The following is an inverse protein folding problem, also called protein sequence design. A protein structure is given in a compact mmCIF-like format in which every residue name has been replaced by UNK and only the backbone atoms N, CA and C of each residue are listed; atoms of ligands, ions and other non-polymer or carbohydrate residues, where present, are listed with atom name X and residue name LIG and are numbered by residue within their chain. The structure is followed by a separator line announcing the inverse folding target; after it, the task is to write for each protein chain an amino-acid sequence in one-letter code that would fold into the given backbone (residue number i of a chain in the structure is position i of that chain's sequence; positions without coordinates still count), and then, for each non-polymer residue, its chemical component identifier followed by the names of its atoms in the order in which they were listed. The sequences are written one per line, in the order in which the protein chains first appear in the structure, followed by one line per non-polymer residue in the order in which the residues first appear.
data_IF_429054438005
#
_entry.id   IF_429054438005
#
_cell.length_a   1.000
_cell.length_b   1.000
_cell.length_c   1.000
_cell.angle_alpha   90.00
_cell.angle_beta   90.00
_cell.angle_gamma   90.00
#
_symmetry.space_group_name_H-M   'P 1'
#
loop_
_entity.id
_entity.type
_entity.pdbx_description
1 polymer ?
#
# COMPACT_ATOMS: atom_id res chain seq x y z
N UNK A 1 21.22 -6.01 23.93
CA UNK A 1 21.30 -5.04 23.14
C UNK A 1 20.23 -4.62 22.25
N UNK A 2 19.32 -5.73 22.10
CA UNK A 2 17.74 -4.75 21.92
C UNK A 2 17.80 -3.48 21.90
N UNK A 3 17.47 -3.54 23.69
CA UNK A 3 17.08 -2.41 24.64
C UNK A 3 17.96 -1.37 24.41
N UNK A 4 19.48 -1.53 23.99
CA UNK A 4 20.37 0.02 23.80
C UNK A 4 20.64 0.39 22.87
N UNK A 5 19.13 -0.06 21.30
CA UNK A 5 19.27 0.43 20.28
C UNK A 5 19.06 1.81 20.09
N UNK A 6 19.31 2.40 20.01
CA UNK A 6 18.96 3.85 19.59
C UNK A 6 18.06 4.23 18.42
N UNK A 7 16.56 4.73 19.42
CA UNK A 7 15.42 4.22 18.26
C UNK A 7 15.62 6.15 17.61
N UNK A 8 15.93 5.66 16.05
CA UNK A 8 16.32 6.68 14.83
C UNK A 8 14.69 7.30 14.46
N UNK A 9 14.03 6.87 14.23
CA UNK A 9 12.70 7.15 14.60
C UNK A 9 11.83 7.89 15.80
N UNK A 10 11.92 9.12 15.87
CA UNK A 10 11.33 9.74 17.00
C UNK A 10 9.86 9.91 17.06
N UNK A 11 9.07 10.05 18.06
CA UNK A 11 7.44 11.04 17.64
C UNK A 11 7.70 12.23 17.63
N UNK A 12 6.69 12.77 16.72
CA UNK A 12 6.60 14.35 16.40
C UNK A 12 5.84 15.06 17.88
N UNK A 13 5.49 16.08 17.36
CA UNK A 13 4.97 17.10 18.58
C UNK A 13 3.59 16.77 18.47
N UNK A 14 3.08 16.21 17.19
CA UNK A 14 1.76 16.43 17.11
C UNK A 14 0.95 17.74 16.21
N UNK A 15 0.74 17.30 15.24
CA UNK A 15 0.21 18.11 13.88
C UNK A 15 -1.49 17.72 13.98
N UNK A 16 -1.73 18.86 13.68
CA UNK A 16 -3.19 18.63 12.86
C UNK A 16 -3.05 19.19 11.35
N UNK A 17 -3.84 18.19 10.71
CA UNK A 17 -4.03 18.33 8.76
C UNK A 17 -4.74 19.26 9.05
N UNK A 18 -3.92 19.78 7.69
CA UNK A 18 -4.65 20.53 7.20
C UNK A 18 -5.73 20.51 5.72
N UNK A 19 -5.34 19.07 5.15
CA UNK A 19 -5.94 18.16 3.83
C UNK A 19 -6.11 17.15 4.52
N UNK A 20 -7.13 16.52 3.84
CA UNK A 20 -8.04 15.17 4.16
C UNK A 20 -7.25 13.79 3.19
N UNK A 21 -6.94 13.14 3.07
CA UNK A 21 -6.73 11.64 2.11
C UNK A 21 -5.52 12.15 1.40
N UNK A 22 -4.23 13.01 1.06
CA UNK A 22 -3.29 13.52 0.64
C UNK A 22 -2.00 13.06 1.18
N UNK A 23 -1.04 12.76 0.08
CA UNK A 23 0.39 12.25 0.28
C UNK A 23 1.15 13.33 -0.86
N UNK A 24 2.32 13.73 -0.27
CA UNK A 24 3.30 14.56 -1.13
C UNK A 24 4.47 14.73 -1.27
N UNK A 25 5.18 13.95 -2.40
CA UNK A 25 6.89 13.89 -1.87
C UNK A 25 7.25 15.27 -2.66
N UNK A 26 8.08 15.87 -1.36
CA UNK A 26 8.76 17.19 -2.19
C UNK A 26 10.29 17.17 -2.55
N UNK A 27 10.84 16.88 -3.24
CA UNK A 27 12.51 16.74 -3.60
C UNK A 27 13.04 15.90 -2.46
N UNK A 28 12.18 14.61 -2.50
CA UNK A 28 12.58 13.43 -1.31
C UNK A 28 13.86 12.49 -1.99
N UNK A 29 14.78 12.84 -1.17
CA UNK A 29 15.99 11.11 -1.97
C UNK A 29 16.13 10.67 0.12
N UNK A 30 16.24 9.47 0.17
CA UNK A 30 16.46 8.71 1.38
C UNK A 30 18.22 7.48 0.54
N UNK A 31 18.54 7.17 1.86
CA UNK A 31 19.19 6.52 1.63
C UNK A 31 19.67 5.64 3.10
N UNK A 32 19.79 4.22 2.96
CA UNK A 32 19.92 3.83 4.43
C UNK A 32 20.99 4.12 5.25
N UNK A 33 20.79 4.37 6.98
CA UNK A 33 21.89 4.34 7.79
C UNK A 33 23.30 4.26 7.31
N UNK A 34 23.78 2.96 6.99
CA UNK A 34 24.97 2.61 6.71
C UNK A 34 25.48 2.76 5.22
N UNK A 35 24.49 3.30 4.14
CA UNK A 35 24.60 3.24 2.81
C UNK A 35 25.47 4.60 2.15
N UNK A 36 26.26 4.42 1.62
CA UNK A 36 27.25 5.59 0.93
C UNK A 36 26.48 6.47 -0.09
N UNK A 37 25.00 5.35 -0.83
CA UNK A 37 24.89 6.10 -2.29
C UNK A 37 23.16 6.11 -2.11
N UNK A 38 22.10 7.11 -2.38
CA UNK A 38 21.02 7.11 -1.87
C UNK A 38 20.53 6.29 -3.01
N UNK A 39 19.67 5.53 -2.45
CA UNK A 39 18.39 4.70 -2.88
C UNK A 39 17.42 5.20 -3.74
N UNK A 40 16.59 6.11 -3.31
CA UNK A 40 16.28 7.15 -3.84
C UNK A 40 16.63 8.73 -4.01
N UNK A 41 16.68 9.23 -5.04
CA UNK A 41 16.79 10.42 -5.98
C UNK A 41 16.03 11.78 -6.04
N UNK A 42 15.37 13.01 -5.36
CA UNK A 42 14.95 13.87 -5.89
C UNK A 42 13.36 13.58 -6.92
N UNK A 43 12.83 12.44 -5.63
CA UNK A 43 11.74 12.09 -6.40
C UNK A 43 10.20 13.27 -5.44
N UNK A 44 9.38 13.80 -6.17
CA UNK A 44 8.35 14.52 -6.54
C UNK A 44 7.16 14.34 -7.38
N UNK A 45 6.14 14.30 -6.26
CA UNK A 45 4.62 13.64 -7.06
C UNK A 45 3.94 13.91 -5.37
N UNK A 46 2.57 14.54 -6.09
CA UNK A 46 1.37 14.79 -5.44
C UNK A 46 0.13 13.59 -5.61
N UNK A 47 -0.31 13.24 -4.36
CA UNK A 47 -1.88 12.69 -4.37
C UNK A 47 -2.72 13.31 -3.80
N UNK A 48 -3.61 13.09 -4.31
CA UNK A 48 -5.10 13.85 -4.44
C UNK A 48 -6.34 12.98 -3.43
N UNK A 49 -6.70 13.37 -2.31
CA UNK A 49 -8.14 12.77 -2.22
C UNK A 49 -8.85 11.72 -3.19
N UNK A 50 -9.06 10.60 -3.06
CA UNK A 50 -9.73 9.75 -4.10
C UNK A 50 -8.67 9.45 -5.38
N UNK A 51 -7.34 9.97 -5.21
CA UNK A 51 -6.73 9.51 -6.66
C UNK A 51 -5.99 8.38 -6.48
N UNK A 52 -6.13 6.96 -7.15
CA UNK A 52 -4.86 5.73 -7.68
C UNK A 52 -3.96 6.35 -7.84
N UNK A 53 -2.38 6.15 -6.93
CA UNK A 53 -1.41 6.08 -7.62
C UNK A 53 -0.70 5.20 -7.48
N UNK A 54 -0.67 4.43 -8.85
CA UNK A 54 1.18 3.38 -8.92
C UNK A 54 2.28 3.33 -8.59
N UNK A 55 3.00 2.52 -8.79
CA UNK A 55 4.36 2.64 -8.52
C UNK A 55 4.96 1.43 -9.54
N UNK A 56 5.59 1.80 -10.58
CA UNK A 56 6.31 0.29 -11.19
C UNK A 56 7.75 0.86 -11.67
N UNK A 57 8.35 -0.38 -11.79
CA UNK A 57 9.61 -0.15 -11.84
C UNK A 57 10.60 -1.43 -11.78
N UNK A 58 11.98 -1.61 -11.99
CA UNK A 58 12.53 -2.90 -11.80
C UNK A 58 12.39 -3.21 -10.70
N UNK A 59 12.77 -4.68 -10.56
CA UNK A 59 13.27 -5.67 -8.74
C UNK A 59 14.72 -4.37 -8.16
N UNK A 60 14.60 -4.08 -7.38
CA UNK A 60 15.32 -3.04 -6.61
C UNK A 60 15.29 -1.39 -7.16
N UNK A 61 14.50 -1.08 -7.62
CA UNK A 61 14.27 0.36 -7.96
C UNK A 61 13.56 1.60 -6.98
N UNK A 62 13.04 0.55 -5.72
CA UNK A 62 13.23 1.36 -4.25
C UNK A 62 12.08 1.70 -4.29
N UNK A 63 10.80 0.91 -5.29
CA UNK A 63 9.39 1.34 -4.51
C UNK A 63 8.81 1.25 -3.41
N UNK A 64 9.37 -0.10 -2.39
CA UNK A 64 8.84 -0.03 -1.40
C UNK A 64 9.15 0.44 -0.19
N UNK A 65 10.20 0.93 -0.51
CA UNK A 65 10.75 1.71 -0.29
C UNK A 65 10.69 3.20 0.16
N UNK A 66 10.48 3.62 -1.22
CA UNK A 66 9.41 5.05 -1.15
C UNK A 66 8.18 4.52 -0.24
N UNK A 67 7.52 4.04 -0.33
CA UNK A 67 6.04 4.49 0.59
C UNK A 67 5.91 3.80 1.67
N UNK A 68 7.31 3.17 1.93
CA UNK A 68 7.42 2.83 3.59
C UNK A 68 8.38 4.44 4.17
N UNK A 69 8.64 5.50 3.69
CA UNK A 69 8.61 6.56 4.08
C UNK A 69 7.04 7.42 4.58
N UNK A 70 5.96 7.15 4.10
CA UNK A 70 4.80 7.10 4.12
C UNK A 70 4.35 7.37 5.98
N UNK A 71 4.23 5.74 5.97
CA UNK A 71 4.36 5.68 7.83
C UNK A 71 5.51 5.69 8.65
N UNK A 72 6.35 6.16 7.71
CA UNK A 72 7.84 6.69 8.20
C UNK A 72 8.56 5.75 9.38
N UNK A 73 8.32 4.55 8.62
CA UNK A 73 9.43 3.36 8.60
C UNK A 73 10.83 3.73 9.25
N UNK A 74 10.98 4.68 8.16
CA UNK A 74 12.19 5.79 7.80
C UNK A 74 12.27 7.05 7.69
N UNK A 75 12.91 7.47 8.21
CA UNK A 75 13.12 9.26 8.16
C UNK A 75 13.50 9.62 6.37
N UNK A 76 12.86 10.37 6.04
CA UNK A 76 13.54 11.18 4.59
C UNK A 76 15.29 11.36 5.13
N UNK A 77 16.19 11.40 4.00
CA UNK A 77 17.19 11.72 3.94
C UNK A 77 17.46 13.79 3.62
N UNK A 78 16.61 13.92 2.70
CA UNK A 78 16.61 15.04 2.49
C UNK A 78 15.09 15.26 1.50
N UNK A 79 14.33 16.29 1.82
CA UNK A 79 13.82 16.63 1.25
C UNK A 79 12.26 16.33 2.47
N UNK A 80 10.63 16.54 1.80
CA UNK A 80 10.07 16.48 2.89
C UNK A 80 8.70 15.22 2.43
N UNK A 81 8.04 14.68 3.00
CA UNK A 81 7.03 13.75 2.88
C UNK A 81 5.94 14.39 3.54
N UNK A 82 4.61 14.63 2.77
CA UNK A 82 4.06 15.33 3.68
C UNK A 82 2.34 13.78 3.35
N UNK A 83 1.96 13.96 4.68
CA UNK A 83 0.24 13.03 4.51
C UNK A 83 -0.64 14.43 5.55
N UNK A 84 -1.71 14.80 4.49
CA UNK A 84 -2.54 16.09 4.81
C UNK A 84 -1.96 17.12 4.44
N UNK A 85 -1.06 17.30 4.44
CA UNK A 85 -0.17 18.91 4.16
C UNK A 85 0.64 18.78 5.24
N UNK A 86 1.17 18.35 6.06
CA UNK A 86 1.39 17.84 6.93
C UNK A 86 2.96 17.52 7.09
N UNK A 87 3.84 17.37 7.12
CA UNK A 87 4.94 16.91 7.26
C UNK A 87 5.08 15.71 8.43
N UNK A 88 5.39 14.20 7.71
CA UNK A 88 4.98 13.25 8.33
C UNK A 88 6.41 13.03 9.93
N UNK A 89 7.11 13.62 9.99
CA UNK A 89 8.09 13.78 11.10
C UNK A 89 7.66 14.70 12.37
N UNK A 90 6.27 15.69 11.63
CA UNK A 90 5.46 16.99 12.94
C UNK A 90 4.28 15.72 13.54
N UNK A 91 4.14 14.93 13.06
CA UNK A 91 2.74 13.58 13.75
C UNK A 91 3.26 12.84 14.57
N UNK A 92 2.79 12.78 15.63
CA UNK A 92 2.71 11.58 16.52
C UNK A 92 2.69 10.46 15.56
N UNK A 93 2.91 9.29 15.54
CA UNK A 93 3.13 7.81 15.14
C UNK A 93 1.75 7.34 14.78
N UNK A 94 1.34 7.59 15.99
CA UNK A 94 -0.30 6.86 16.61
C UNK A 94 -1.28 7.75 15.58
N UNK A 95 -0.89 8.49 15.56
CA UNK A 95 -2.25 9.51 14.60
C UNK A 95 -2.01 9.94 13.38
N UNK A 96 -0.44 9.43 12.71
CA UNK A 96 -0.19 8.95 11.42
C UNK A 96 -0.91 7.68 10.81
N UNK A 97 -0.76 6.65 11.94
CA UNK A 97 -1.25 5.39 11.37
C UNK A 97 -2.44 4.91 11.56
N UNK A 98 -3.36 5.78 12.40
CA UNK A 98 -4.24 5.93 12.05
C UNK A 98 -4.94 6.01 10.87
N UNK A 99 -4.49 7.50 9.82
CA UNK A 99 -4.61 7.88 8.66
C UNK A 99 -4.56 6.61 7.91
N UNK A 100 -3.75 5.41 7.90
CA UNK A 100 -3.34 4.67 6.86
C UNK A 100 -3.51 3.43 7.52
N UNK A 101 -4.34 2.55 6.21
CA UNK A 101 -4.22 1.32 5.91
C UNK A 101 -3.33 0.71 4.94
N UNK A 102 -2.06 -0.07 5.39
CA UNK A 102 -0.71 -0.05 4.95
C UNK A 102 -0.70 -1.90 5.23
N UNK A 103 -0.66 -2.60 3.92
CA UNK A 103 -0.93 -4.25 3.27
C UNK A 103 0.70 -4.48 2.58
N UNK A 104 1.53 -4.83 3.82
CA UNK A 104 2.55 -5.45 3.06
C UNK A 104 2.70 -6.53 1.89
N UNK A 105 3.71 -6.58 1.03
CA UNK A 105 3.70 -7.60 0.02
C UNK A 105 3.92 -9.19 1.28
N UNK A 106 4.15 -9.51 1.89
CA UNK A 106 4.11 -10.85 2.90
C UNK A 106 2.79 -10.33 4.15
N UNK A 107 1.28 -11.26 3.95
CA UNK A 107 0.68 -10.69 5.49
C UNK A 107 1.34 -11.38 6.37
N UNK A 108 1.37 -11.11 7.37
CA UNK A 108 1.14 -11.56 8.87
C UNK A 108 0.07 -11.80 9.37
N UNK A 109 -0.29 -12.76 10.05
CA UNK A 109 -1.22 -13.26 10.86
C UNK A 109 -0.71 -13.80 12.31
N UNK A 110 -1.48 -13.36 13.05
CA UNK A 110 -1.66 -13.48 14.63
C UNK A 110 -2.35 -14.45 14.79
N UNK A 111 -1.61 -15.46 15.80
CA UNK A 111 -2.50 -16.54 16.94
C UNK A 111 -3.97 -15.57 17.15
N UNK A 112 -4.96 -16.29 17.21
CA UNK A 112 -6.34 -16.24 17.20
C UNK A 112 -7.73 -16.39 16.35
N UNK A 113 -8.58 -15.47 16.19
CA UNK A 113 -9.22 -16.28 14.99
C UNK A 113 -9.46 -15.21 13.63
N UNK A 114 -10.43 -15.36 12.58
CA UNK A 114 -10.17 -15.12 11.64
C UNK A 114 -11.05 -13.03 12.14
N UNK A 115 -12.17 -12.98 12.70
CA UNK A 115 -12.13 -11.83 13.24
C UNK A 115 -11.25 -10.98 14.38
N UNK A 116 -10.27 -11.75 14.97
CA UNK A 116 -9.58 -10.69 16.08
C UNK A 116 -8.06 -10.68 14.79
N UNK A 117 -8.23 -11.25 13.82
CA UNK A 117 -6.91 -10.73 12.86
C UNK A 117 -7.50 -10.14 12.03
N UNK A 118 -8.69 -9.13 11.80
CA UNK A 118 -9.06 -8.49 10.92
C UNK A 118 -9.72 -7.25 11.70
N UNK A 119 -9.95 -7.61 12.85
CA UNK A 119 -9.91 -6.14 13.84
C UNK A 119 -8.56 -6.30 14.67
N UNK A 120 -7.52 -6.70 14.10
CA UNK A 120 -6.16 -6.30 14.75
C UNK A 120 -5.65 -5.00 14.50
N UNK A 121 -5.45 -4.12 15.67
CA UNK A 121 -4.93 -2.67 15.46
C UNK A 121 -5.93 -1.58 15.67
N UNK A 122 -5.49 -0.95 16.48
CA UNK A 122 -6.36 0.55 16.44
C UNK A 122 -6.05 1.32 15.41
N UNK A 123 -7.54 2.29 15.11
CA UNK A 123 -7.89 2.79 14.03
C UNK A 123 -7.97 4.04 14.78
N UNK A 124 -7.98 4.68 15.53
CA UNK A 124 -8.23 5.83 16.13
C UNK A 124 -9.94 6.38 16.23
N UNK A 125 -11.01 5.51 15.40
CA UNK A 125 -12.88 5.37 15.50
C UNK A 125 -13.64 4.73 16.19
N UNK A 126 -12.26 4.00 17.43
CA UNK A 126 -13.07 2.97 18.28
C UNK A 126 -13.21 1.85 17.95
N UNK A 127 -13.62 0.22 18.25
CA UNK A 127 -14.26 -0.95 18.31
C UNK A 127 -14.57 -1.11 16.95
N UNK A 128 -14.14 -1.97 16.19
CA UNK A 128 -14.13 -2.66 14.40
C UNK A 128 -15.36 -3.56 14.87
N UNK A 129 -16.40 -3.27 14.43
CA UNK A 129 -17.82 -4.02 14.65
C UNK A 129 -17.84 -5.26 13.58
N UNK A 130 -18.83 -6.14 14.34
CA UNK A 130 -18.85 -7.53 13.61
C UNK A 130 -19.00 -7.66 12.02
N UNK A 131 -19.99 -6.28 11.68
CA UNK A 131 -20.83 -5.71 10.46
C UNK A 131 -19.15 -4.91 9.99
N UNK A 132 -18.61 -4.47 9.65
CA UNK A 132 -17.60 -4.13 9.57
C UNK A 132 -16.38 -5.11 9.04
N UNK A 133 -16.25 -6.22 9.94
CA UNK A 133 -15.66 -7.47 9.78
C UNK A 133 -16.00 -8.33 8.26
N UNK A 134 -17.42 -8.46 8.36
CA UNK A 134 -17.84 -9.24 7.09
C UNK A 134 -17.88 -7.99 6.25
N UNK A 135 -18.49 -7.28 5.99
CA UNK A 135 -17.83 -5.83 4.79
C UNK A 135 -16.77 -5.91 4.47
N UNK A 136 -15.60 -6.30 5.17
CA UNK A 136 -14.35 -6.14 4.65
C UNK A 136 -14.23 -7.62 4.09
N UNK A 137 -14.46 -8.53 4.77
CA UNK A 137 -14.06 -9.92 4.67
C UNK A 137 -14.77 -9.84 2.86
N UNK A 138 -15.90 -9.41 2.37
CA UNK A 138 -16.58 -9.72 1.64
C UNK A 138 -15.94 -8.59 0.34
N UNK A 139 -15.62 -7.09 0.30
CA UNK A 139 -14.43 -6.75 -0.06
C UNK A 139 -13.32 -7.49 -0.62
N UNK A 140 -12.34 -7.65 0.46
CA UNK A 140 -11.33 -8.48 0.05
C UNK A 140 -11.39 -9.77 -0.45
N UNK A 141 -12.88 -10.55 -0.73
CA UNK A 141 -12.62 -11.37 -2.15
C UNK A 141 -12.88 -13.00 -0.74
N UNK A 142 -12.57 -12.50 0.43
CA UNK A 142 -12.50 -13.84 1.49
C UNK A 142 -13.44 -14.33 1.87
N UNK A 143 -15.01 -14.24 1.74
CA UNK A 143 -16.00 -14.18 2.34
C UNK A 143 -16.23 -15.93 1.85
N UNK A 144 -15.72 -16.50 0.66
CA UNK A 144 -15.92 -18.25 0.06
C UNK A 144 -15.22 -19.03 1.10
N UNK A 145 -14.07 -18.44 1.22
CA UNK A 145 -13.25 -19.15 1.60
C UNK A 145 -13.19 -19.55 3.71
N UNK A 146 -13.90 -18.19 4.14
CA UNK A 146 -14.03 -17.95 5.65
C UNK A 146 -15.17 -18.87 5.92
N UNK A 147 -16.18 -18.51 5.06
CA UNK A 147 -17.86 -19.55 5.57
C UNK A 147 -17.66 -21.07 5.22
N UNK A 148 -16.46 -21.39 4.77
CA UNK A 148 -15.97 -22.44 4.72
C UNK A 148 -15.21 -23.22 5.74
N UNK A 149 -14.90 -22.32 6.62
CA UNK A 149 -13.98 -22.96 7.59
C UNK A 149 -14.73 -22.74 9.26
N UNK A 150 -14.37 -24.06 9.53
CA UNK A 150 -14.80 -24.75 11.45
C UNK A 150 -15.33 -23.53 11.86
N UNK A 151 -16.25 -22.92 12.17
CA UNK A 151 -16.71 -21.90 13.31
C UNK A 151 -16.47 -20.26 12.25
N UNK A 152 -16.45 -20.41 10.82
CA UNK A 152 -16.38 -19.62 10.33
C UNK A 152 -15.33 -18.15 10.82
N UNK A 153 -15.74 -17.11 11.36
CA UNK A 153 -15.09 -15.51 12.07
C UNK A 153 -14.59 -16.22 13.07
N UNK A 154 -14.76 -17.19 13.93
CA UNK A 154 -14.19 -18.14 14.80
C UNK A 154 -12.95 -18.57 15.04
N UNK A 155 -13.33 -19.02 13.40
CA UNK A 155 -12.25 -19.92 13.29
C UNK A 155 -10.41 -19.79 13.65
N UNK A 156 -9.93 -20.50 13.95
CA UNK A 156 -8.79 -20.12 14.45
C UNK A 156 -7.88 -20.24 13.46
N UNK A 157 -7.05 -18.98 13.67
CA UNK A 157 -5.85 -18.89 12.59
C UNK A 157 -4.25 -19.12 13.39
N UNK A 158 -3.36 -19.87 13.27
CA UNK A 158 -2.18 -20.04 13.93
C UNK A 158 -1.03 -19.36 13.77
N UNK A 159 -0.36 -18.98 14.45
CA UNK A 159 0.82 -17.69 14.52
C UNK A 159 1.27 -17.67 13.20
N UNK A 160 1.49 -16.78 12.34
CA UNK A 160 2.30 -17.05 11.02
C UNK A 160 1.46 -17.41 10.14
N UNK A 161 -0.22 -17.51 10.46
CA UNK A 161 -1.00 -18.55 9.59
C UNK A 161 -0.86 -19.67 8.89
N UNK A 162 0.07 -20.30 9.61
CA UNK A 162 0.37 -21.97 8.81
C UNK A 162 -0.74 -22.67 8.19
N UNK A 163 -1.89 -22.79 8.79
CA UNK A 163 -2.86 -23.04 8.68
C UNK A 163 -4.09 -22.44 7.39
N UNK A 164 -3.08 -21.26 6.90
CA UNK A 164 -4.09 -20.84 5.74
C UNK A 164 -3.38 -20.71 4.56
N UNK A 165 -3.38 -20.35 3.03
CA UNK A 165 -3.09 -20.84 2.25
C UNK A 165 -2.26 -18.75 1.83
N UNK A 166 -1.25 -18.77 1.16
CA UNK A 166 -0.65 -17.37 0.82
C UNK A 166 -1.82 -16.50 0.39
N UNK A 167 -2.82 -16.90 -0.18
CA UNK A 167 -3.62 -15.93 -0.99
C UNK A 167 -4.56 -15.51 -0.33
N UNK A 168 -5.16 -16.64 1.09
CA UNK A 168 -5.60 -16.25 2.35
C UNK A 168 -5.29 -15.16 3.05
N UNK A 169 -3.67 -15.48 3.25
CA UNK A 169 -3.56 -14.84 3.59
C UNK A 169 -3.39 -13.04 3.37
N UNK A 170 -3.11 -13.17 2.45
CA UNK A 170 -3.24 -11.99 1.64
C UNK A 170 -4.29 -10.95 1.83
N UNK A 171 -6.16 -12.24 1.26
CA UNK A 171 -6.83 -11.72 1.82
C UNK A 171 -7.58 -11.08 2.83
N UNK A 172 -6.79 -11.39 3.88
CA UNK A 172 -6.88 -11.45 5.47
C UNK A 172 -6.63 -10.03 5.77
N UNK A 173 -5.09 -10.14 4.96
CA UNK A 173 -4.28 -8.27 5.44
C UNK A 173 -5.06 -7.66 4.85
N UNK A 174 -5.85 -7.80 3.66
CA UNK A 174 -6.39 -6.62 2.93
C UNK A 174 -7.47 -6.25 3.81
N UNK A 175 -8.17 -7.38 4.18
CA UNK A 175 -9.65 -7.18 4.87
C UNK A 175 -9.10 -6.46 5.97
N UNK A 176 -8.41 -6.27 6.91
CA UNK A 176 -7.84 -5.86 7.85
C UNK A 176 -7.56 -4.41 8.06
N UNK A 177 -7.06 -3.77 6.88
CA UNK A 177 -6.97 -2.47 6.21
C UNK A 177 -8.01 -2.02 6.22
N UNK A 178 -9.27 -2.64 5.10
CA UNK A 178 -10.31 -2.25 4.95
C UNK A 178 -11.42 -1.99 6.13
N UNK A 179 -11.09 -2.98 7.20
CA UNK A 179 -12.09 -3.11 8.46
C UNK A 179 -11.41 -1.51 9.18
N UNK A 180 -10.65 -1.34 9.02
CA UNK A 180 -9.50 -0.31 9.75
C UNK A 180 -10.54 1.27 9.35
N UNK A 181 -10.83 1.28 8.22
CA UNK A 181 -11.31 2.10 7.31
C UNK A 181 -10.29 3.76 7.10
N UNK A 182 -9.33 3.76 6.60
CA UNK A 182 -8.34 4.91 6.94
C UNK A 182 -8.47 5.69 5.35
N UNK A 183 -8.37 6.69 5.64
CA UNK A 183 -7.70 7.90 4.75
C UNK A 183 -6.93 7.70 3.43
N UNK A 184 -6.11 6.52 3.64
CA UNK A 184 -5.02 6.51 2.56
C UNK A 184 -4.80 4.96 2.84
N UNK A 185 -4.60 4.09 1.85
CA UNK A 185 -4.47 2.64 1.64
C UNK A 185 -3.12 2.43 0.68
N UNK A 186 -2.13 1.76 1.20
CA UNK A 186 -0.99 1.85 1.05
C UNK A 186 -1.01 -0.03 0.34
N UNK A 187 -0.85 -0.51 -1.01
CA UNK A 187 -0.17 -1.54 -0.94
C UNK A 187 1.05 -2.08 -1.51
N UNK A 188 1.88 -2.58 -1.18
CA UNK A 188 3.34 -2.92 -1.15
C UNK A 188 3.18 -4.71 -1.90
N UNK A 189 3.06 -4.24 -2.93
CA UNK A 189 3.07 -5.71 -4.27
C UNK A 189 2.04 -6.68 -3.75
N UNK A 190 1.02 -5.93 -3.16
CA UNK A 190 0.40 -7.37 -2.34
C UNK A 190 -0.65 -7.78 -3.03
N UNK A 191 -1.08 -7.77 -4.42
CA UNK A 191 -1.68 -8.40 -5.04
C UNK A 191 -1.16 -9.74 -5.73
N UNK A 192 0.26 -9.52 -6.22
CA UNK A 192 1.10 -10.54 -6.56
C UNK A 192 0.74 -12.13 -5.86
N UNK A 193 0.20 -11.82 -4.63
CA UNK A 193 0.14 -13.53 -4.26
C UNK A 193 -1.37 -13.71 -4.98
N UNK A 194 -2.34 -12.97 -5.39
CA UNK A 194 -3.36 -13.24 -6.17
C UNK A 194 -3.74 -14.00 -7.40
N UNK A 195 -4.41 -14.81 -7.57
CA UNK A 195 -4.54 -14.92 -9.09
C UNK A 195 -5.61 -14.03 -9.68
N UNK A 196 -5.61 -14.37 -10.82
CA UNK A 196 -5.59 -13.05 -11.77
C UNK A 196 -7.18 -12.52 -11.85
N UNK A 197 -8.20 -13.77 -11.70
CA UNK A 197 -9.50 -13.44 -11.43
C UNK A 197 -9.52 -12.94 -10.22
N UNK A 198 -9.26 -12.94 -8.74
CA UNK A 198 -9.54 -12.79 -7.66
C UNK A 198 -9.26 -11.18 -7.57
N UNK A 199 -7.88 -11.17 -7.86
CA UNK A 199 -7.00 -9.81 -8.25
C UNK A 199 -7.97 -8.82 -8.81
N UNK A 200 -8.59 -8.95 -10.34
CA UNK A 200 -9.60 -8.30 -10.86
C UNK A 200 -10.64 -8.05 -10.35
N UNK A 201 -11.42 -8.91 -9.35
CA UNK A 201 -12.58 -8.79 -8.88
C UNK A 201 -12.65 -7.83 -7.28
N UNK A 202 -11.20 -8.15 -6.93
CA UNK A 202 -10.76 -7.72 -5.44
C UNK A 202 -10.72 -6.17 -6.07
N UNK A 203 -10.20 -5.40 -6.65
CA UNK A 203 -9.74 -4.04 -7.12
C UNK A 203 -11.06 -3.11 -7.08
N UNK A 204 -12.36 -4.20 -8.46
CA UNK A 204 -12.97 -3.45 -8.73
C UNK A 204 -14.20 -3.17 -7.39
N UNK A 205 -14.39 -4.06 -6.55
CA UNK A 205 -14.81 -4.16 -5.64
C UNK A 205 -14.25 -2.77 -4.19
N UNK A 206 -13.12 -3.04 -4.31
CA UNK A 206 -12.13 -1.90 -3.29
C UNK A 206 -12.21 -0.78 -3.79
N UNK A 207 -12.17 -0.30 -5.44
CA UNK A 207 -12.77 0.91 -6.00
C UNK A 207 -13.98 1.46 -5.37
N UNK A 208 -15.01 0.60 -5.37
CA UNK A 208 -16.00 0.87 -5.16
C UNK A 208 -16.82 1.56 -4.09
N UNK A 209 -15.55 0.25 -2.91
CA UNK A 209 -15.64 0.64 -1.13
C UNK A 209 -14.86 2.19 -1.02
N UNK A 210 -13.38 2.36 -1.19
CA UNK A 210 -13.14 2.94 -1.19
C UNK A 210 -12.71 4.29 -1.94
N UNK A 211 -14.07 4.60 -2.55
CA UNK A 211 -14.23 5.74 -3.55
C UNK A 211 -13.89 7.15 -3.00
N UNK A 212 -13.62 7.38 -2.01
CA UNK A 212 -13.17 8.56 -0.95
C UNK A 212 -11.59 8.69 -0.41
N UNK A 213 -11.12 7.30 -0.68
CA UNK A 213 -10.14 7.36 -0.09
C UNK A 213 -8.84 7.05 -1.23
N UNK A 214 -7.83 7.66 -0.90
CA UNK A 214 -6.21 7.66 -1.48
C UNK A 214 -6.40 6.05 -1.46
N UNK A 215 -5.62 5.96 -2.76
CA UNK A 215 -5.10 4.42 -2.66
C UNK A 215 -2.99 4.71 -3.57
N UNK A 216 -2.61 3.88 -2.75
CA UNK A 216 -1.06 3.98 -3.55
C UNK A 216 -0.84 2.63 -3.56
N UNK A 217 -0.43 2.37 -4.94
CA UNK A 217 -0.11 0.83 -4.99
C UNK A 217 1.16 0.70 -5.85
N UNK A 218 2.14 -0.29 -4.75
CA UNK A 218 3.18 -0.88 -5.66
C UNK A 218 2.91 -2.30 -6.60
N UNK A 219 2.99 -2.11 -7.68
CA UNK A 219 3.16 -2.84 -8.65
C UNK A 219 3.76 -3.45 -9.30
N UNK A 220 4.05 -5.16 -9.67
CA UNK A 220 4.87 -5.42 -10.76
C UNK A 220 4.58 -6.03 -12.44
N UNK A 221 2.80 -6.11 -12.19
CA UNK A 221 1.83 -5.89 -13.49
C UNK A 221 1.28 -5.09 -14.06
N UNK A 222 1.96 -4.55 -14.94
CA UNK A 222 0.78 -3.52 -15.78
C UNK A 222 -0.84 -3.67 -15.67
N UNK A 223 -1.00 -4.99 -15.99
CA UNK A 223 -2.72 -5.15 -15.34
C UNK A 223 -3.13 -4.69 -13.93
N UNK A 224 -2.63 -4.20 -13.26
CA UNK A 224 -2.96 -4.13 -11.66
C UNK A 224 -3.01 -2.35 -12.12
N UNK A 225 -2.18 -1.78 -12.75
CA UNK A 225 -2.14 -0.62 -12.70
C UNK A 225 -2.59 0.63 -13.68
N UNK A 226 -2.52 -0.41 -15.00
CA UNK A 226 -3.06 0.73 -15.96
C UNK A 226 -4.19 1.44 -15.91
N UNK A 227 -4.97 1.15 -15.16
CA UNK A 227 -6.50 2.47 -14.60
C UNK A 227 -6.24 3.13 -13.55
N UNK A 228 -4.73 3.36 -13.24
CA UNK A 228 -4.40 3.88 -12.21
C UNK A 228 -4.55 5.86 -12.40
N UNK A 229 -4.70 6.66 -11.31
CA UNK A 229 -5.17 7.81 -12.32
C UNK A 229 -3.69 8.58 -12.71
N UNK A 230 -2.50 7.86 -11.71
CA UNK A 230 -1.38 8.14 -11.84
C UNK A 230 -0.58 7.30 -11.90
N UNK A 231 0.75 6.99 -12.98
CA UNK A 231 1.92 5.83 -12.62
C UNK A 231 3.19 6.41 -12.50
N UNK A 232 3.91 6.42 -11.64
CA UNK A 232 5.49 6.62 -11.21
C UNK A 232 6.23 5.77 -11.51
N UNK A 233 7.04 6.02 -12.99
CA UNK A 233 7.91 5.05 -13.23
C UNK A 233 9.49 5.20 -11.98
N UNK A 234 9.40 3.85 -11.67
CA UNK A 234 11.20 4.37 -10.66
C UNK A 234 12.35 3.55 -11.56
N UNK A 235 13.24 3.84 -11.97
CA UNK A 235 14.16 3.58 -12.69
C UNK A 235 15.57 4.08 -11.58
N UNK A 236 16.76 3.10 -10.94
CA UNK A 236 17.58 3.05 -10.51
C UNK A 236 17.42 4.04 -9.26
N UNK A 237 16.48 4.64 -8.37
CA UNK A 237 15.59 5.44 -7.33
C UNK A 237 15.62 6.06 -8.16
N UNK A 238 15.45 7.17 -9.21
CA UNK A 238 15.38 8.28 -9.89
C UNK A 238 13.81 8.79 -10.76
N UNK A 239 12.76 9.23 -10.62
CA UNK A 239 11.40 9.12 -11.17
C UNK A 239 11.62 9.33 -13.00
N UNK A 240 11.51 7.98 -13.87
CA UNK A 240 11.66 8.27 -15.14
C UNK A 240 10.47 8.35 -15.62
N UNK A 241 9.26 9.04 -15.23
CA UNK A 241 7.88 9.47 -15.97
C UNK A 241 6.78 9.28 -14.91
N UNK A 242 6.12 10.21 -14.98
CA UNK A 242 5.07 10.43 -14.54
C UNK A 242 3.85 10.28 -15.07
N UNK A 243 3.03 10.04 -15.38
CA UNK A 243 1.32 9.79 -16.05
C UNK A 243 0.43 8.79 -16.21
N UNK A 244 -0.41 8.75 -16.99
CA UNK A 244 -1.25 7.73 -17.36
C UNK A 244 -0.77 6.75 -17.94
N UNK A 245 -1.49 5.40 -18.33
CA UNK A 245 -0.72 4.51 -19.08
C UNK A 245 -0.69 4.73 -20.45
N UNK A 246 -1.57 5.65 -20.99
CA UNK A 246 -1.84 5.94 -22.49
C UNK A 246 -0.63 7.19 -22.60
N UNK A 247 -0.22 8.44 -21.75
CA UNK A 247 0.52 9.03 -21.78
C UNK A 247 1.84 8.12 -21.99
N UNK A 248 2.29 7.43 -20.93
CA UNK A 248 3.61 6.78 -20.13
C UNK A 248 3.89 5.78 -21.31
N UNK A 249 3.07 4.90 -22.27
CA UNK A 249 3.27 4.16 -22.77
C UNK A 249 4.30 5.40 -24.48
N UNK A 250 3.69 6.50 -24.49
CA UNK A 250 4.35 7.00 -25.69
C UNK A 250 5.52 8.04 -25.64
N UNK A 251 5.44 8.28 -23.35
CA UNK A 251 6.32 9.65 -23.44
C UNK A 251 7.67 8.68 -22.33
N UNK A 252 7.46 7.60 -22.11
CA UNK A 252 8.26 6.79 -20.98
C UNK A 252 9.11 5.26 -21.66
N UNK A 253 9.93 5.38 -22.13
CA UNK A 253 10.88 4.44 -22.50
C UNK A 253 11.29 3.08 -22.04
N UNK A 254 11.36 3.83 -20.51
CA UNK A 254 11.07 2.26 -19.29
C UNK A 254 10.19 1.86 -19.38
N UNK A 255 8.83 2.54 -18.77
CA UNK A 255 6.95 2.53 -19.10
C UNK A 255 7.18 1.35 -20.40
N UNK A 256 7.27 1.78 -21.31
CA UNK A 256 7.19 1.04 -22.84
C UNK A 256 8.18 -0.50 -22.62
N UNK A 257 8.80 -0.48 -22.31
CA UNK A 257 9.73 -1.62 -21.91
C UNK A 257 9.26 -2.37 -21.15
N UNK A 258 8.70 -2.30 -20.19
CA UNK A 258 8.31 -2.99 -18.97
C UNK A 258 6.70 -3.35 -19.86
N UNK A 259 6.03 -2.83 -20.30
CA UNK A 259 4.59 -2.98 -21.28
C UNK A 259 4.78 -3.94 -21.82
N UNK A 260 5.59 -4.02 -23.08
CA UNK A 260 6.17 -4.54 -23.91
C UNK A 260 6.07 -6.22 -23.46
N UNK A 261 7.23 -6.38 -22.27
CA UNK A 261 7.27 -7.61 -21.67
C UNK A 261 6.32 -8.24 -20.91
N UNK A 262 5.12 -7.35 -20.97
CA UNK A 262 3.71 -8.01 -20.18
C UNK A 262 2.29 -8.20 -21.40
N UNK A 263 2.22 -7.04 -21.87
CA UNK A 263 1.46 -7.30 -22.79
C UNK A 263 1.35 -7.72 -24.14
N UNK A 264 0.55 -8.29 -24.93
CA UNK A 264 0.37 -8.55 -26.29
C UNK A 264 0.70 -6.96 -27.06
N UNK A 265 0.98 -7.11 -28.38
CA UNK A 265 1.07 -5.83 -29.21
C UNK A 265 -0.62 -5.87 -29.41
N UNK A 266 -1.48 -6.69 -29.27
CA UNK A 266 -2.98 -6.15 -29.90
C UNK A 266 -3.47 -5.70 -28.38
N UNK A 267 -3.29 -5.93 -27.46
CA UNK A 267 -3.38 -5.50 -26.34
C UNK A 267 -2.94 -3.69 -26.29
N UNK A 268 -2.01 -4.13 -26.63
CA UNK A 268 -1.26 -2.80 -26.88
C UNK A 268 -1.70 -1.39 -27.47
N UNK A 269 -2.28 -2.26 -28.84
CA UNK A 269 -2.85 -1.73 -30.02
C UNK A 269 -4.34 -1.28 -30.00
N UNK A 270 -4.78 -1.63 -29.05
CA UNK A 270 -6.56 -1.87 -28.78
C UNK A 270 -6.29 -0.47 -27.70
N UNK A 271 -5.45 0.15 -27.04
CA UNK A 271 -5.60 1.27 -26.17
C UNK A 271 -5.61 2.35 -26.30
#
# INVERSE_FOLDING_TARGET
EVLDTVISVKDGKGAKAKEVGTVEFKNVSFKYPDAEEYLLEDISFKAKKGETIAFIGSTGSGKSTLINLIPRFYDATKGEVLVDGVNVKEYKLKDLYNKLGYIPQRAVMFNGTVSSNIAYGENGKGEITKEKIKDAVKVAQAEEFVSKMENTYDAHIAQGGTNVSGGQKQRLSIARAIARDPEIYIFDDSFSALDYKTDSVLRKELKKYTKDATILIVAQRIGTIMNADKIIVLDNGKCAGIGTHKELLKTCDVYKEIALSQLSKEELENE
#
